data_IF_037390215192
#
_entry.id   IF_037390215192
#
_cell.length_a   1.000
_cell.length_b   1.000
_cell.length_c   1.000
_cell.angle_alpha   90.00
_cell.angle_beta   90.00
_cell.angle_gamma   90.00
#
_symmetry.space_group_name_H-M   'P 1'
#
loop_
_entity.id
_entity.type
_entity.pdbx_description
1 polymer ?
#
# COMPACT_ATOMS: atom_id res chain seq x y z
N UNK A 1 17.38 -5.13 -4.69
CA UNK A 1 16.30 -4.82 -3.67
C UNK A 1 15.47 -4.11 -4.51
N UNK A 2 15.38 -2.61 -4.52
CA UNK A 2 14.82 -1.91 -5.08
C UNK A 2 13.93 -1.85 -6.62
N UNK A 3 14.71 -2.64 -7.74
CA UNK A 3 14.16 -3.22 -8.89
C UNK A 3 13.19 -4.24 -8.67
N UNK A 4 12.67 -4.95 -7.47
CA UNK A 4 11.55 -5.73 -7.16
C UNK A 4 9.94 -5.58 -7.36
N UNK A 5 8.88 -5.99 -8.06
CA UNK A 5 8.17 -5.44 -7.61
C UNK A 5 7.45 -5.85 -6.62
N UNK A 6 6.27 -5.29 -6.33
CA UNK A 6 5.60 -5.14 -4.75
C UNK A 6 5.59 -6.29 -4.56
N UNK A 7 4.95 -7.58 -5.05
CA UNK A 7 4.23 -8.42 -5.15
C UNK A 7 6.04 -9.54 -4.72
N UNK A 8 6.45 -9.03 -5.39
CA UNK A 8 8.14 -10.17 -5.54
C UNK A 8 8.60 -9.56 -4.31
N UNK A 9 8.40 -8.45 -3.87
CA UNK A 9 9.28 -7.86 -2.43
C UNK A 9 8.59 -8.57 -1.18
N UNK A 10 7.31 -8.70 -1.42
CA UNK A 10 5.83 -9.30 -0.59
C UNK A 10 6.64 -10.67 -0.46
N UNK A 11 6.97 -11.56 -1.63
CA UNK A 11 7.13 -12.81 -1.33
C UNK A 11 8.41 -12.64 -0.41
N UNK A 12 9.49 -11.92 -0.06
CA UNK A 12 10.78 -11.65 -0.45
C UNK A 12 10.88 -11.45 1.05
N UNK A 13 10.21 -10.67 1.93
CA UNK A 13 9.87 -10.39 3.23
C UNK A 13 9.24 -11.46 4.06
N UNK A 14 8.27 -12.07 2.93
CA UNK A 14 7.67 -13.22 3.95
C UNK A 14 8.44 -14.27 4.11
N UNK A 15 9.71 -14.86 2.73
CA UNK A 15 10.90 -15.74 2.90
C UNK A 15 12.18 -15.62 3.53
N UNK A 16 11.88 -14.26 4.91
CA UNK A 16 13.31 -14.23 5.31
C UNK A 16 13.47 -14.54 6.17
N UNK A 17 14.65 -15.70 6.43
CA UNK A 17 15.05 -16.57 7.57
C UNK A 17 15.97 -15.79 8.27
N UNK A 18 15.46 -15.45 9.87
CA UNK A 18 16.31 -15.08 10.26
C UNK A 18 16.83 -15.81 11.45
N UNK A 19 18.03 -15.23 12.44
CA UNK A 19 18.36 -15.85 13.50
C UNK A 19 17.40 -15.68 14.39
N UNK A 20 16.92 -15.84 15.76
CA UNK A 20 16.03 -15.70 17.07
C UNK A 20 16.61 -13.93 17.46
N UNK A 21 18.03 -13.85 17.32
CA UNK A 21 18.50 -12.67 17.85
C UNK A 21 17.92 -11.38 16.81
N UNK A 22 18.10 -11.71 15.13
CA UNK A 22 17.88 -10.62 14.60
C UNK A 22 16.36 -11.05 14.37
N UNK A 23 15.32 -11.84 14.22
CA UNK A 23 13.81 -11.50 14.40
C UNK A 23 13.33 -10.67 15.83
N UNK A 24 14.18 -10.79 16.94
CA UNK A 24 13.81 -9.89 18.41
C UNK A 24 14.14 -8.73 17.65
N UNK A 25 15.36 -8.32 17.02
CA UNK A 25 15.89 -6.91 17.00
C UNK A 25 14.94 -6.39 15.86
N UNK A 26 14.25 -6.87 14.35
CA UNK A 26 14.03 -6.25 13.72
C UNK A 26 12.20 -6.62 13.38
N UNK A 27 11.79 -7.31 14.60
CA UNK A 27 10.23 -7.81 14.67
C UNK A 27 8.87 -6.16 14.53
N UNK A 28 9.72 -5.20 15.14
CA UNK A 28 8.95 -4.42 14.61
C UNK A 28 8.70 -3.61 13.56
N UNK A 29 9.89 -3.29 12.75
CA UNK A 29 10.81 -3.07 11.57
C UNK A 29 9.92 -3.81 10.39
N UNK A 30 9.49 -5.02 10.41
CA UNK A 30 9.60 -6.14 9.76
C UNK A 30 8.01 -6.12 10.05
N UNK A 31 7.25 -6.04 10.88
CA UNK A 31 5.75 -5.89 11.05
C UNK A 31 5.34 -4.63 9.75
N UNK A 32 6.04 -2.83 9.91
CA UNK A 32 5.66 -2.11 9.63
C UNK A 32 6.21 -2.55 7.81
N UNK A 33 7.08 -2.92 7.89
CA UNK A 33 7.28 -2.98 6.48
C UNK A 33 6.48 -3.66 5.85
N UNK A 34 5.60 -5.07 5.97
CA UNK A 34 5.05 -6.07 5.82
C UNK A 34 3.28 -5.76 5.63
N UNK A 35 3.52 -4.46 6.61
CA UNK A 35 1.37 -3.46 6.43
C UNK A 35 1.84 -3.19 5.24
N UNK A 36 3.08 -2.30 5.29
CA UNK A 36 3.16 -1.33 4.24
C UNK A 36 2.79 -1.89 2.86
N UNK A 37 3.73 -3.05 3.16
CA UNK A 37 3.75 -3.54 1.57
C UNK A 37 2.67 -4.26 1.06
N UNK A 38 1.80 -4.99 2.20
CA UNK A 38 0.76 -5.47 2.28
C UNK A 38 -0.81 -4.11 1.46
N UNK A 39 -0.60 -3.09 1.97
CA UNK A 39 -1.75 -2.24 1.26
C UNK A 39 -1.05 -1.85 0.27
N UNK A 40 -0.01 -2.05 -0.25
CA UNK A 40 0.32 -1.38 -1.63
C UNK A 40 -0.28 -2.38 -2.63
N UNK A 41 -0.38 -4.03 -1.95
CA UNK A 41 -0.90 -4.99 -2.54
C UNK A 41 -2.61 -4.72 -2.85
N UNK A 42 -3.19 -3.97 -1.57
CA UNK A 42 -4.41 -4.60 -1.52
C UNK A 42 -4.60 -2.86 -3.00
N UNK A 43 -3.73 -2.03 -2.24
CA UNK A 43 -4.66 -0.94 -3.53
C UNK A 43 -4.48 -1.28 -4.96
N UNK A 44 -3.85 -2.27 -5.55
CA UNK A 44 -3.24 -3.36 -7.13
C UNK A 44 -2.07 -2.76 -7.77
N UNK A 45 -0.85 -1.94 -6.85
CA UNK A 45 -0.11 -1.68 -7.44
C UNK A 45 1.39 -2.84 -7.30
N UNK A 46 0.97 -3.85 -7.35
CA UNK A 46 1.86 -5.29 -7.08
C UNK A 46 2.89 -5.19 -8.27
N UNK A 47 2.27 -4.52 -9.26
CA UNK A 47 3.46 -4.74 -10.52
C UNK A 47 4.33 -3.36 -10.50
N UNK A 48 4.02 -2.51 -9.26
CA UNK A 48 5.32 -1.61 -9.53
C UNK A 48 6.30 -1.94 -8.97
N UNK A 49 7.60 -1.42 -9.09
CA UNK A 49 8.89 -1.59 -8.17
C UNK A 49 8.65 -0.10 -7.11
N UNK A 50 9.52 -0.56 -6.26
CA UNK A 50 10.13 0.74 -5.46
C UNK A 50 11.05 1.48 -6.03
N UNK A 51 12.09 1.32 -7.01
CA UNK A 51 12.72 1.78 -7.88
C UNK A 51 11.83 2.91 -8.88
N UNK A 52 10.34 2.61 -9.33
CA UNK A 52 10.18 3.54 -10.63
C UNK A 52 9.82 4.88 -9.79
N UNK A 53 10.67 5.99 -11.14
CA UNK A 53 10.46 6.90 -10.22
C UNK A 53 8.74 7.80 -9.96
N UNK A 54 8.62 8.42 -9.59
CA UNK A 54 7.47 8.90 -9.21
C UNK A 54 6.57 9.72 -10.39
N UNK A 55 7.61 10.43 -10.81
CA UNK A 55 6.97 11.01 -12.57
C UNK A 55 6.69 10.40 -13.59
N UNK A 56 6.72 9.16 -13.74
CA UNK A 56 6.12 8.11 -14.66
C UNK A 56 5.41 7.57 -14.57
N UNK A 57 4.58 7.64 -12.82
CA UNK A 57 3.00 6.92 -12.50
C UNK A 57 1.94 7.83 -13.08
N UNK A 58 0.99 7.25 -13.52
CA UNK A 58 -0.05 7.81 -13.97
C UNK A 58 -1.12 8.17 -12.62
N UNK A 59 -2.06 9.24 -13.13
CA UNK A 59 -2.75 10.23 -12.38
C UNK A 59 -3.37 9.05 -11.42
N UNK A 60 -3.97 7.52 -11.57
CA UNK A 60 -4.69 6.75 -10.64
C UNK A 60 -3.52 5.98 -10.21
N UNK A 61 -2.45 5.92 -11.04
CA UNK A 61 -1.27 5.35 -9.57
C UNK A 61 -0.97 5.81 -8.69
N UNK A 62 -0.60 7.33 -8.90
CA UNK A 62 -0.04 8.20 -7.72
C UNK A 62 -1.38 8.24 -6.48
N UNK A 63 -2.61 8.71 -6.98
CA UNK A 63 -3.81 8.61 -6.16
C UNK A 63 -3.97 7.46 -5.34
N UNK A 64 -3.61 6.03 -5.74
CA UNK A 64 -3.47 4.87 -5.08
C UNK A 64 -2.65 4.55 -4.24
N UNK A 65 -1.50 5.46 -4.44
CA UNK A 65 0.05 5.70 -3.08
C UNK A 65 -0.55 6.11 -2.27
N UNK A 66 -0.81 7.51 -2.87
CA UNK A 66 -1.58 8.26 -1.72
C UNK A 66 -2.83 7.44 -0.72
N UNK A 67 -3.55 7.06 -1.07
CA UNK A 67 -4.29 6.05 -0.28
C UNK A 67 -3.80 5.03 -0.02
N UNK A 68 -3.09 4.62 0.15
CA UNK A 68 -2.00 3.51 0.68
C UNK A 68 -1.43 3.81 1.88
N UNK A 69 -0.65 5.46 1.58
CA UNK A 69 -0.38 5.49 2.68
C UNK A 69 -1.23 6.31 3.95
N UNK A 70 -2.34 7.07 3.51
CA UNK A 70 -3.55 7.41 4.26
C UNK A 70 -3.53 5.91 5.19
N UNK A 71 -3.95 4.98 4.57
CA UNK A 71 -4.43 3.73 5.27
C UNK A 71 -3.01 3.08 5.85
N UNK A 72 -1.81 3.08 5.61
CA UNK A 72 -0.66 2.87 6.52
C UNK A 72 -0.58 3.88 7.59
N UNK A 73 -1.30 5.06 7.79
CA UNK A 73 -0.40 6.18 8.95
C UNK A 73 -1.19 5.58 10.11
N UNK A 74 -2.37 4.75 9.98
CA UNK A 74 -3.32 4.49 11.30
C UNK A 74 -3.51 5.41 11.73
N UNK A 75 -4.43 6.37 11.24
CA UNK A 75 -4.64 7.82 11.78
C UNK A 75 -6.20 7.32 11.84
N UNK A 76 -6.57 7.02 13.06
CA UNK A 76 -8.13 6.94 13.52
C UNK A 76 -8.55 8.60 13.33
N UNK A 77 -9.91 8.30 13.09
CA UNK A 77 -10.61 9.60 13.63
C UNK A 77 -9.95 10.88 12.29
N UNK A 78 -9.77 10.37 11.37
CA UNK A 78 -9.41 10.99 10.15
C UNK A 78 -10.50 11.60 8.93
N UNK A 79 -10.96 12.13 8.34
CA UNK A 79 -11.98 13.11 7.75
C UNK A 79 -11.21 12.69 5.97
N UNK A 80 -11.27 11.65 5.22
CA UNK A 80 -10.64 12.22 4.09
C UNK A 80 -11.91 12.87 3.00
N UNK A 81 -11.85 14.10 2.72
CA UNK A 81 -12.50 14.53 1.35
C UNK A 81 -11.66 14.18 0.48
N UNK A 82 -12.18 13.67 -0.69
CA UNK A 82 -11.43 13.35 -1.94
C UNK A 82 -12.65 14.64 -2.84
N UNK A 83 -11.81 15.27 -4.18
CA UNK A 83 -12.43 15.40 -4.67
C UNK A 83 -12.25 15.07 -6.27
N UNK A 84 -13.26 14.75 -6.81
CA UNK A 84 -13.46 13.87 -7.73
C UNK A 84 -12.17 12.43 -8.11
N UNK A 85 -12.34 11.76 -7.32
CA UNK A 85 -11.37 10.55 -7.51
C UNK A 85 -11.15 9.59 -8.26
N UNK A 86 -12.07 10.00 -9.42
CA UNK A 86 -12.86 9.20 -10.81
C UNK A 86 -11.65 9.85 -12.04
N UNK A 87 -10.90 10.78 -12.08
CA UNK A 87 -11.00 11.90 -13.36
C UNK A 87 -9.39 11.28 -13.70
N UNK A 88 -9.55 10.73 -15.41
CA UNK A 88 -8.09 9.93 -15.47
C UNK A 88 -7.92 8.85 -15.13
N UNK A 89 -8.65 7.70 -14.61
CA UNK A 89 -8.79 6.94 -13.67
C UNK A 89 -9.31 5.91 -15.48
N UNK A 90 -8.30 4.66 -15.90
CA UNK A 90 -9.13 3.75 -16.38
C UNK A 90 -10.41 3.48 -16.03
N UNK A 91 -11.21 2.35 -16.64
CA UNK A 91 -12.66 1.59 -16.02
C UNK A 91 -12.08 0.50 -15.22
N UNK A 92 -11.17 -0.35 -15.58
CA UNK A 92 -10.52 -1.23 -14.71
C UNK A 92 -10.04 -0.64 -13.25
N UNK A 93 -9.76 -0.07 -13.01
CA UNK A 93 -8.97 1.05 -11.73
C UNK A 93 -9.64 1.42 -10.69
N UNK A 94 -11.18 2.21 -11.71
CA UNK A 94 -12.28 2.63 -10.86
C UNK A 94 -12.84 1.46 -9.84
N UNK A 95 -12.78 0.10 -9.85
CA UNK A 95 -13.28 -0.92 -9.22
C UNK A 95 -12.50 -0.90 -7.92
N UNK A 96 -10.99 -1.10 -8.18
CA UNK A 96 -10.11 -0.89 -7.19
C UNK A 96 -10.24 0.41 -5.60
N UNK A 97 -10.07 1.29 -6.92
CA UNK A 97 -10.48 2.62 -5.95
C UNK A 97 -11.27 2.40 -5.08
N UNK A 98 -12.84 1.78 -5.27
CA UNK A 98 -13.79 1.94 -4.82
C UNK A 98 -13.69 1.12 -3.74
N UNK A 99 -13.08 -0.36 -4.08
CA UNK A 99 -12.75 -1.24 -2.43
C UNK A 99 -11.82 -0.70 -1.88
N UNK A 100 -10.99 -0.10 -2.17
CA UNK A 100 -10.23 0.81 -1.35
C UNK A 100 -11.03 1.84 -0.28
N UNK A 101 -11.91 3.18 -1.37
CA UNK A 101 -12.45 3.48 -0.08
C UNK A 101 -13.73 2.70 0.69
N UNK A 102 -13.73 1.38 0.46
CA UNK A 102 -14.37 0.81 1.28
C UNK A 102 -13.53 0.56 2.52
N UNK A 103 -12.57 0.00 2.07
CA UNK A 103 -11.20 -0.53 3.45
C UNK A 103 -11.40 0.65 4.23
N UNK A 104 -11.00 1.71 3.57
CA UNK A 104 -10.94 3.02 4.61
C UNK A 104 -12.14 3.58 5.64
N UNK A 105 -13.13 3.38 4.86
CA UNK A 105 -14.22 3.25 5.68
C UNK A 105 -14.65 2.25 6.77
N UNK A 106 -14.64 0.91 6.60
CA UNK A 106 -14.60 0.02 7.67
C UNK A 106 -13.53 -0.24 8.66
N UNK A 107 -11.88 0.43 8.10
CA UNK A 107 -10.87 0.43 9.14
C UNK A 107 -11.32 1.79 10.48
N UNK A 108 -11.86 2.55 9.96
CA UNK A 108 -12.53 4.12 10.68
C UNK A 108 -13.94 3.30 11.93
N UNK A 109 -14.48 2.33 11.60
CA UNK A 109 -15.32 1.82 12.45
C UNK A 109 -14.48 0.68 13.43
N UNK A 110 -13.71 -0.15 13.19
CA UNK A 110 -13.22 -0.60 14.09
C UNK A 110 -12.29 -0.69 15.30
N UNK A 111 -12.39 0.12 16.26
CA UNK A 111 -12.28 0.80 17.53
C UNK A 111 -13.27 1.35 18.47
#
# INVERSE_FOLDING_TARGET
MSALSIDQLRAWLDGLALSPFEQEVADHILREARDRVRFLCDVGLTYLSLHRATRTLSGGEAQRISLSNALGSSLVDTLYVLDEPSIGLHSRDLDRLLALLRACATAATRC
#
